data_IF_271486447121
#
_entry.id   IF_271486447121
#
_cell.length_a   1.000
_cell.length_b   1.000
_cell.length_c   1.000
_cell.angle_alpha   90.00
_cell.angle_beta   90.00
_cell.angle_gamma   90.00
#
_symmetry.space_group_name_H-M   'P 1'
#
loop_
_entity.id
_entity.type
_entity.pdbx_description
1 polymer ?
#
# COMPACT_ATOMS: atom_id res chain seq x y z
N UNK A 1 11.09 -8.57 -18.30
CA UNK A 1 10.07 -8.72 -19.10
C UNK A 1 9.76 -7.50 -19.90
N UNK A 2 8.98 -7.43 -20.78
CA UNK A 2 8.76 -5.86 -22.13
C UNK A 2 7.72 -4.96 -20.64
N UNK A 3 7.83 -4.14 -21.24
CA UNK A 3 7.07 -3.05 -20.84
C UNK A 3 5.49 -2.80 -21.70
N UNK A 4 4.82 -2.83 -20.76
CA UNK A 4 3.07 -3.80 -21.30
C UNK A 4 2.52 -5.05 -21.16
N UNK A 5 4.00 -5.84 -20.47
CA UNK A 5 3.16 -6.86 -20.06
C UNK A 5 2.10 -7.43 -19.15
N UNK A 6 1.19 -8.27 -19.68
CA UNK A 6 0.10 -7.92 -18.45
C UNK A 6 0.78 -8.63 -17.33
N UNK A 7 -0.45 -8.10 -16.11
CA UNK A 7 0.03 -8.83 -14.69
C UNK A 7 0.05 -9.90 -14.32
N UNK A 8 -1.15 -10.47 -15.42
CA UNK A 8 -1.38 -11.85 -14.92
C UNK A 8 -0.34 -12.82 -15.51
N UNK A 9 -0.18 -12.44 -16.61
CA UNK A 9 1.23 -13.54 -17.27
C UNK A 9 2.57 -13.19 -16.71
N UNK A 10 2.82 -12.23 -15.60
CA UNK A 10 3.87 -12.08 -15.06
C UNK A 10 3.62 -13.08 -13.59
N UNK A 11 2.30 -12.61 -12.83
CA UNK A 11 1.81 -13.90 -11.88
C UNK A 11 2.12 -15.26 -12.53
N UNK A 12 1.64 -15.79 -13.62
CA UNK A 12 1.35 -17.22 -13.69
C UNK A 12 3.03 -17.63 -14.49
N UNK A 13 3.86 -16.50 -14.94
CA UNK A 13 5.43 -16.82 -14.92
C UNK A 13 6.27 -17.28 -13.71
N UNK A 14 5.84 -16.76 -12.76
CA UNK A 14 6.49 -16.38 -11.55
C UNK A 14 5.86 -17.70 -10.51
N UNK A 15 5.27 -18.64 -11.24
CA UNK A 15 4.14 -19.66 -10.30
C UNK A 15 3.50 -19.50 -9.42
N UNK A 16 2.63 -18.09 -9.09
CA UNK A 16 2.40 -17.80 -8.51
C UNK A 16 0.88 -18.28 -7.66
N UNK A 17 0.92 -19.17 -6.36
CA UNK A 17 -0.76 -19.04 -6.26
C UNK A 17 -1.61 -18.20 -6.71
N UNK A 18 -2.89 -18.66 -6.95
CA UNK A 18 -3.94 -17.62 -7.10
C UNK A 18 -3.88 -16.46 -6.31
N UNK A 19 -3.76 -15.12 -6.31
CA UNK A 19 -3.91 -14.73 -4.98
C UNK A 19 -5.10 -13.87 -4.93
N UNK A 20 -4.94 -13.68 -3.46
CA UNK A 20 -6.49 -12.80 -2.55
C UNK A 20 -6.14 -11.01 -2.88
N UNK A 21 -4.64 -11.03 -2.94
CA UNK A 21 -4.32 -9.38 -3.08
C UNK A 21 -2.88 -9.29 -4.09
N UNK A 22 -2.51 -8.34 -4.64
CA UNK A 22 -1.41 -7.98 -5.16
C UNK A 22 -1.22 -6.43 -4.92
N UNK A 23 0.40 -6.30 -4.33
CA UNK A 23 0.68 -5.14 -4.12
C UNK A 23 1.66 -5.03 -5.27
N UNK A 24 1.25 -3.81 -6.19
CA UNK A 24 1.70 -3.45 -6.99
C UNK A 24 2.87 -2.18 -6.71
N UNK A 25 4.20 -2.13 -7.31
CA UNK A 25 5.31 -1.41 -7.02
C UNK A 25 5.94 -1.11 -5.98
N UNK A 26 5.47 -2.17 -4.77
CA UNK A 26 6.70 -2.40 -3.68
C UNK A 26 5.60 -1.44 -2.59
N UNK A 27 6.45 -1.41 -1.46
CA UNK A 27 6.04 -1.02 -0.48
C UNK A 27 5.54 0.70 -0.25
N UNK A 28 5.52 1.09 -1.46
CA UNK A 28 5.21 3.11 -1.47
C UNK A 28 3.48 2.37 -2.91
N UNK A 29 3.70 1.60 -3.71
CA UNK A 29 2.34 1.24 -4.71
C UNK A 29 1.46 0.90 -3.77
N UNK A 30 0.19 0.01 -4.96
CA UNK A 30 -1.20 0.01 -4.25
C UNK A 30 -1.62 -1.26 -4.26
N UNK A 31 -2.33 -1.68 -2.95
CA UNK A 31 -2.92 -3.01 -3.27
C UNK A 31 -3.89 -3.36 -4.08
N UNK A 32 -4.10 -4.19 -5.36
CA UNK A 32 -4.84 -4.34 -6.05
C UNK A 32 -6.11 -5.63 -6.28
N UNK A 33 -6.86 -6.40 -6.36
CA UNK A 33 -7.81 -7.35 -6.27
C UNK A 33 -8.35 -8.25 -6.87
N UNK A 34 -8.45 -9.72 -7.05
CA UNK A 34 -8.13 -10.42 -7.42
C UNK A 34 -9.05 -9.88 -9.20
N UNK A 35 -9.96 -8.95 -8.85
CA UNK A 35 -10.46 -8.62 -10.53
C UNK A 35 -10.14 -7.82 -11.36
N UNK A 36 -9.21 -7.38 -10.47
CA UNK A 36 -7.74 -6.24 -11.36
C UNK A 36 -6.31 -6.62 -12.10
N UNK A 37 -6.44 -7.51 -11.78
CA UNK A 37 -5.13 -8.44 -11.94
C UNK A 37 -4.80 -8.74 -13.89
N UNK A 38 -6.20 -8.57 -14.95
CA UNK A 38 -5.70 -8.29 -16.24
C UNK A 38 -5.40 -6.44 -16.63
N UNK A 39 -4.39 -6.06 -16.34
CA UNK A 39 -3.85 -5.22 -16.20
C UNK A 39 -2.61 -5.14 -17.14
N UNK A 40 -2.39 -4.37 -17.49
CA UNK A 40 -0.96 -4.04 -18.55
C UNK A 40 -0.75 -3.67 -17.80
N UNK A 41 1.10 -3.39 -17.54
CA UNK A 41 1.88 -2.95 -16.92
C UNK A 41 2.70 -1.75 -17.64
N UNK A 42 1.87 -1.22 -17.82
CA UNK A 42 2.22 0.21 -18.09
C UNK A 42 2.39 1.28 -17.37
N UNK A 43 2.53 3.04 -17.72
CA UNK A 43 2.38 3.91 -16.57
C UNK A 43 0.94 5.02 -16.62
N UNK A 44 0.37 4.22 -17.65
CA UNK A 44 -0.85 4.97 -18.18
C UNK A 44 -2.22 3.88 -17.52
N UNK A 45 -1.66 2.45 -17.67
CA UNK A 45 -3.00 1.71 -17.40
C UNK A 45 -2.87 1.21 -15.80
N UNK A 46 -1.93 1.74 -15.16
CA UNK A 46 -1.38 1.38 -13.57
C UNK A 46 -2.34 2.51 -12.96
N UNK A 47 -1.38 3.80 -13.83
CA UNK A 47 -2.43 5.08 -12.60
C UNK A 47 -4.10 4.76 -13.12
N UNK A 48 -4.71 4.19 -14.03
CA UNK A 48 -6.20 4.02 -14.21
C UNK A 48 -7.12 3.40 -13.60
N UNK A 49 -6.17 2.38 -13.16
CA UNK A 49 -6.50 1.13 -12.16
C UNK A 49 -6.04 1.68 -10.58
N UNK A 50 -5.57 3.41 -10.67
CA UNK A 50 -5.53 3.57 -9.41
C UNK A 50 -4.64 3.00 -8.15
N UNK A 51 -3.06 2.52 -9.22
CA UNK A 51 -2.19 2.27 -8.65
C UNK A 51 -1.03 2.62 -9.34
N UNK A 52 0.72 2.45 -8.95
CA UNK A 52 1.77 2.85 -9.70
C UNK A 52 2.53 1.75 -9.74
N UNK A 53 3.50 1.58 -10.82
CA UNK A 53 4.40 0.44 -11.25
C UNK A 53 5.64 1.35 -9.90
N UNK A 54 5.82 2.02 -9.50
CA UNK A 54 6.64 2.28 -8.26
C UNK A 54 8.28 1.79 -8.63
N UNK A 55 8.55 0.73 -7.74
CA UNK A 55 10.02 0.49 -7.89
C UNK A 55 9.91 -1.08 -9.02
N UNK A 56 8.60 -1.44 -9.59
CA UNK A 56 8.58 -2.49 -10.38
C UNK A 56 9.00 -3.99 -9.53
N UNK A 57 8.28 -3.91 -8.32
CA UNK A 57 8.05 -4.82 -7.53
C UNK A 57 6.50 -5.61 -7.59
N UNK A 58 6.37 -6.32 -7.73
CA UNK A 58 4.99 -7.25 -7.45
C UNK A 58 5.36 -7.92 -6.32
N UNK A 59 4.18 -8.08 -5.22
CA UNK A 59 4.02 -8.90 -4.15
C UNK A 59 2.63 -9.91 -4.54
N UNK A 60 2.45 -11.01 -4.49
CA UNK A 60 1.40 -11.64 -4.51
C UNK A 60 1.25 -12.45 -3.11
N UNK A 61 -0.39 -12.18 -2.83
CA UNK A 61 -0.42 -12.30 -1.10
C UNK A 61 -1.41 -13.73 -1.85
N UNK A 62 -1.02 -15.17 -1.02
CA UNK A 62 -2.33 -15.88 -1.26
C UNK A 62 -3.22 -15.91 -0.24
N UNK A 63 -4.21 -16.55 -0.24
CA UNK A 63 -4.87 -17.32 0.81
C UNK A 63 -4.22 -17.47 2.31
N UNK A 64 -3.06 -17.78 2.44
CA UNK A 64 -2.69 -18.14 3.95
C UNK A 64 -1.86 -16.87 4.21
N UNK A 65 -1.93 -15.87 3.95
CA UNK A 65 -1.05 -14.40 4.12
C UNK A 65 -2.03 -13.98 5.06
N UNK A 66 -2.07 -13.22 6.22
CA UNK A 66 -2.34 -12.18 6.86
C UNK A 66 -2.05 -10.73 6.29
N UNK A 67 -3.30 -10.02 5.87
CA UNK A 67 -2.81 -8.83 5.35
C UNK A 67 -3.10 -7.60 6.61
N UNK A 68 -3.82 -8.26 7.60
CA UNK A 68 -3.88 -7.23 8.64
C UNK A 68 -2.88 -7.38 9.77
N UNK A 69 -2.00 -8.23 9.86
CA UNK A 69 -0.61 -8.17 10.06
C UNK A 69 0.69 -7.67 9.26
N UNK A 70 0.13 -7.87 7.50
CA UNK A 70 1.04 -7.59 6.72
C UNK A 70 0.63 -5.85 6.35
N UNK A 71 0.11 -5.30 6.47
CA UNK A 71 -0.57 -3.76 6.41
C UNK A 71 0.17 -2.96 7.53
N UNK A 72 0.30 -3.44 9.22
CA UNK A 72 0.93 -2.51 9.80
C UNK A 72 2.66 -2.51 9.42
N UNK A 73 3.39 -3.35 9.28
CA UNK A 73 4.31 -3.61 9.20
C UNK A 73 4.97 -2.95 7.61
N UNK A 74 4.43 -2.52 6.53
CA UNK A 74 4.12 -1.62 5.43
C UNK A 74 4.19 -0.24 6.33
N UNK A 75 3.46 -0.13 7.14
CA UNK A 75 3.95 1.34 7.88
C UNK A 75 4.92 1.07 8.56
N UNK A 76 5.78 0.48 9.36
CA UNK A 76 6.88 0.19 10.36
C UNK A 76 7.50 0.61 9.76
N UNK A 77 7.72 -0.09 8.39
CA UNK A 77 8.95 0.61 7.38
C UNK A 77 9.00 1.68 6.53
N UNK A 78 7.71 2.27 6.52
CA UNK A 78 7.91 3.55 6.17
C UNK A 78 8.54 4.69 6.97
N UNK A 79 7.85 4.50 8.81
CA UNK A 79 8.57 4.92 9.82
C UNK A 79 9.97 4.73 9.61
N UNK A 80 10.54 3.88 10.02
CA UNK A 80 11.70 3.66 9.87
C UNK A 80 13.03 3.80 8.79
N UNK A 81 12.19 4.23 7.45
CA UNK A 81 13.10 4.77 6.60
C UNK A 81 12.67 6.46 6.25
N UNK A 82 12.00 7.06 6.99
CA UNK A 82 11.94 8.39 7.07
C UNK A 82 12.99 8.96 7.85
N UNK A 83 13.63 10.07 6.77
CA UNK A 83 14.45 10.49 7.32
C UNK A 83 14.79 11.72 8.51
N UNK A 84 13.22 12.15 8.85
CA UNK A 84 13.04 12.77 9.82
C UNK A 84 12.81 14.47 9.42
N UNK A 85 13.42 14.83 8.37
CA UNK A 85 13.20 16.23 7.73
C UNK A 85 12.53 16.63 8.07
N UNK A 86 11.12 16.16 7.23
CA UNK A 86 9.98 17.26 7.12
C UNK A 86 8.24 16.65 8.10
N UNK A 87 8.36 17.61 8.71
CA UNK A 87 6.95 17.19 10.03
C UNK A 87 5.64 15.93 8.96
N UNK A 88 4.94 16.76 8.31
CA UNK A 88 3.94 15.47 7.44
C UNK A 88 4.50 14.22 7.59
N UNK A 89 5.71 13.78 7.06
CA UNK A 89 6.45 12.28 6.79
C UNK A 89 6.53 11.85 8.61
N UNK A 90 7.59 12.81 8.92
CA UNK A 90 7.98 12.22 10.29
C UNK A 90 6.78 11.93 11.51
N UNK A 91 6.32 12.45 11.20
CA UNK A 91 4.93 12.25 12.41
C UNK A 91 4.01 11.45 11.68
N UNK A 92 3.82 12.00 10.68
CA UNK A 92 2.41 10.54 9.56
C UNK A 92 2.49 9.65 9.52
N UNK A 93 3.65 8.68 9.42
CA UNK A 93 4.23 7.79 9.11
C UNK A 93 4.15 7.26 10.93
N UNK A 94 4.76 7.25 12.14
CA UNK A 94 4.56 7.26 13.31
C UNK A 94 3.33 7.02 13.93
N UNK A 95 2.14 7.84 13.28
CA UNK A 95 0.63 8.25 13.76
C UNK A 95 0.09 6.95 12.56
N UNK A 96 0.31 6.75 11.44
CA UNK A 96 -0.33 6.03 10.74
C UNK A 96 -0.09 4.32 11.41
N UNK A 97 1.46 3.83 11.99
CA UNK A 97 1.41 2.94 12.81
C UNK A 97 0.98 2.30 13.54
N UNK A 98 0.58 3.78 14.70
CA UNK A 98 0.01 3.79 16.00
C UNK A 98 -1.59 3.36 15.61
N UNK A 99 -1.72 3.82 14.70
CA UNK A 99 -3.42 3.55 14.28
C UNK A 99 -3.79 2.65 14.55
N UNK A 100 -2.82 1.81 12.63
CA UNK A 100 -2.94 0.69 12.10
C UNK A 100 -2.88 -0.16 13.26
N UNK A 101 -1.58 -0.81 14.23
CA UNK A 101 -1.63 -1.33 15.76
C UNK A 101 -2.53 -1.20 16.49
N UNK A 102 -3.61 -0.22 16.49
CA UNK A 102 -4.65 -0.20 17.30
C UNK A 102 -5.73 -0.62 17.17
N UNK A 103 -6.14 -0.31 15.54
CA UNK A 103 -7.31 -1.65 14.57
C UNK A 103 -7.01 -2.74 14.86
N UNK A 104 -5.69 -3.39 14.22
CA UNK A 104 -5.32 -4.57 14.52
C UNK A 104 -6.08 -5.04 15.38
N UNK A 105 -5.66 -4.30 16.72
CA UNK A 105 -5.38 -5.17 17.97
C UNK A 105 -7.01 -4.95 18.69
N UNK A 106 -7.86 -4.57 18.11
CA UNK A 106 -9.54 -4.28 18.03
C UNK A 106 -9.32 -3.32 19.27
N UNK A 107 -8.79 -2.37 19.48
CA UNK A 107 -9.21 -1.15 20.39
C UNK A 107 -8.49 0.07 19.79
N UNK A 108 -9.54 0.60 19.04
CA UNK A 108 -9.26 2.15 18.60
C UNK A 108 -9.19 3.35 19.42
N UNK A 109 -9.05 4.02 19.30
CA UNK A 109 -9.09 5.44 19.97
C UNK A 109 -9.87 6.65 19.61
N UNK A 110 -10.89 6.62 19.57
CA UNK A 110 -11.75 7.10 18.28
C UNK A 110 -11.98 7.34 16.85
N UNK A 111 -12.41 8.17 16.42
CA UNK A 111 -12.20 7.56 14.57
C UNK A 111 -11.12 7.38 13.81
N UNK A 112 -10.51 6.43 13.80
CA UNK A 112 -8.75 5.53 13.61
C UNK A 112 -9.08 6.09 11.58
N UNK A 113 -10.32 5.54 11.38
CA UNK A 113 -10.43 5.59 9.64
C UNK A 113 -10.35 7.21 9.49
N UNK A 114 -10.75 8.08 10.21
CA UNK A 114 -10.39 9.42 9.79
C UNK A 114 -9.11 9.88 9.71
N UNK A 115 -8.50 9.74 10.98
CA UNK A 115 -7.22 10.29 11.03
C UNK A 115 -6.13 9.12 9.90
N UNK A 116 -6.57 8.28 9.79
CA UNK A 116 -6.05 7.35 8.30
C UNK A 116 -6.20 8.39 7.30
N UNK A 117 -7.03 8.91 7.06
CA UNK A 117 -7.69 9.38 5.64
C UNK A 117 -7.05 11.02 5.65
N UNK A 118 -6.83 11.66 6.96
CA UNK A 118 -6.45 13.15 6.88
C UNK A 118 -4.60 13.17 7.30
N UNK A 119 -4.07 11.49 7.25
CA UNK A 119 -2.78 11.91 7.43
C UNK A 119 -1.97 11.27 6.33
N UNK A 120 -2.95 10.35 5.41
CA UNK A 120 -2.55 9.99 4.04
C UNK A 120 -2.69 11.72 3.24
N UNK A 121 -3.74 12.62 3.19
CA UNK A 121 -3.92 13.61 2.81
C UNK A 121 -2.53 14.73 2.66
N UNK A 122 -1.95 15.09 4.20
CA UNK A 122 -1.39 15.69 4.70
C UNK A 122 0.06 15.02 4.19
N UNK A 123 0.31 13.94 4.21
CA UNK A 123 1.33 13.22 4.00
C UNK A 123 1.91 13.56 2.88
N UNK A 124 0.60 13.29 1.73
CA UNK A 124 0.70 13.30 0.11
C UNK A 124 1.30 14.72 -0.18
N UNK A 125 0.44 15.56 0.41
CA UNK A 125 0.56 16.91 -0.19
C UNK A 125 1.47 17.97 0.48
N UNK A 126 2.14 17.62 1.74
CA UNK A 126 3.09 18.21 2.44
C UNK A 126 4.38 17.86 2.55
N UNK A 127 4.42 16.67 2.38
CA UNK A 127 6.05 15.97 2.25
C UNK A 127 7.04 16.17 1.57
N UNK A 128 8.58 16.47 1.61
CA UNK A 128 9.58 17.39 0.92
C UNK A 128 9.25 16.19 -0.56
N UNK A 129 9.43 14.50 -0.36
CA UNK A 129 9.75 13.82 -1.20
C UNK A 129 8.89 12.51 -1.61
N UNK A 130 9.48 11.90 -2.21
CA UNK A 130 8.42 10.67 -2.58
C UNK A 130 8.15 9.54 -1.57
N UNK A 131 9.18 9.77 -0.82
CA UNK A 131 9.33 8.57 0.44
C UNK A 131 7.41 8.60 1.45
N UNK A 132 7.75 10.16 1.84
CA UNK A 132 6.05 10.76 2.81
C UNK A 132 4.86 10.57 1.98
N UNK A 133 5.41 11.43 0.28
CA UNK A 133 4.08 11.08 -0.13
C UNK A 133 3.60 10.08 -0.67
N UNK A 134 4.43 9.16 -0.24
CA UNK A 134 3.72 7.32 -0.77
C UNK A 134 3.57 6.37 0.25
N UNK A 135 3.99 7.75 1.50
CA UNK A 135 3.76 6.52 2.84
C UNK A 135 2.78 5.84 3.44
N UNK A 136 1.69 6.33 3.09
CA UNK A 136 0.29 5.43 2.81
C UNK A 136 -0.37 4.88 1.45
N UNK A 137 0.44 4.88 0.71
CA UNK A 137 -0.47 4.49 -0.82
C UNK A 137 -1.31 2.89 -0.15
N UNK A 138 0.16 2.07 -0.03
CA UNK A 138 -0.68 0.78 0.57
C UNK A 138 -1.97 0.75 1.09
N UNK A 139 -1.61 1.43 2.33
CA UNK A 139 -2.07 1.64 3.62
C UNK A 139 -3.65 1.38 3.43
N UNK A 140 -3.97 2.81 2.21
CA UNK A 140 -5.25 3.47 1.50
C UNK A 140 -5.50 2.55 1.27
N UNK A 141 -5.16 1.61 -0.06
CA UNK A 141 -5.47 0.74 -0.87
C UNK A 141 -5.78 -0.50 -0.34
N UNK A 142 -5.15 -0.70 1.09
CA UNK A 142 -5.80 -2.06 1.70
C UNK A 142 -7.30 -1.98 2.33
N UNK A 143 -7.15 -0.76 2.98
CA UNK A 143 -8.59 -0.42 2.57
C UNK A 143 -9.64 -0.35 1.92
N UNK A 144 -9.16 0.27 1.35
CA UNK A 144 -10.71 0.88 0.57
C UNK A 144 -10.62 -0.26 -0.56
N UNK A 145 -10.13 -0.67 -1.20
CA UNK A 145 -10.05 -1.76 -1.86
C UNK A 145 -10.09 -3.61 -1.28
N UNK A 146 -9.29 -3.60 -0.18
CA UNK A 146 -9.71 -4.99 0.17
C UNK A 146 -10.68 -5.21 1.29
N UNK A 147 -10.55 -4.01 2.04
CA UNK A 147 -11.82 -4.20 3.37
C UNK A 147 -10.84 -4.18 4.66
N UNK A 148 -9.05 -4.45 4.55
CA UNK A 148 -8.26 -4.69 5.67
C UNK A 148 -8.60 -3.69 6.68
N UNK A 149 -8.52 -4.00 8.12
CA UNK A 149 -9.06 -3.05 9.37
C UNK A 149 -10.07 -2.30 9.24
N UNK A 150 -10.87 -2.56 8.15
CA UNK A 150 -12.47 -1.44 8.32
C UNK A 150 -13.69 -1.91 8.48
#
# INVERSE_FOLDING_TARGET
MPFGTNLTDLLERAAARPPKAVLLGGAAGSFLRPDQLDLPLTFEDARAAGASLGSGVVIAYDESADLVDAVPRIAEFFRDESCGQCVPCRIGTVRQEEALHRLASGKPQGDEMRVLADLTQVMRDASICGLGQTAANAVDSAIHNLGVLA
#
